data_IF_930132641486
#
_entry.id   IF_930132641486
#
_cell.length_a   1.000
_cell.length_b   1.000
_cell.length_c   1.000
_cell.angle_alpha   90.00
_cell.angle_beta   90.00
_cell.angle_gamma   90.00
#
_symmetry.space_group_name_H-M   'P 1'
#
loop_
_entity.id
_entity.type
_entity.pdbx_description
1 polymer ?
#
# COMPACT_ATOMS: atom_id res chain seq x y z
N UNK A 1 -5.29 20.93 -19.44
CA UNK A 1 -5.92 20.71 -20.71
C UNK A 1 -7.20 21.51 -20.78
N UNK A 2 -8.46 21.73 -20.29
CA UNK A 2 -9.80 22.61 -20.21
C UNK A 2 -9.40 23.96 -20.61
N UNK A 3 -8.59 24.79 -19.69
CA UNK A 3 -7.52 25.59 -19.67
C UNK A 3 -6.94 26.47 -20.95
N UNK A 4 -6.09 25.32 -21.06
CA UNK A 4 -5.35 25.83 -22.76
C UNK A 4 -5.95 25.23 -23.38
N UNK A 5 -7.34 24.33 -24.01
CA UNK A 5 -8.33 24.85 -25.02
C UNK A 5 -8.65 25.85 -24.85
N UNK A 6 -9.58 26.47 -23.75
CA UNK A 6 -9.89 27.86 -23.94
C UNK A 6 -9.48 28.87 -24.35
N UNK A 7 -8.03 28.90 -23.53
CA UNK A 7 -6.70 29.68 -24.07
C UNK A 7 -6.62 29.97 -25.68
N UNK A 8 -6.56 28.43 -26.10
CA UNK A 8 -6.33 28.15 -27.29
C UNK A 8 -7.09 28.75 -28.85
N UNK A 9 -8.64 28.54 -27.88
CA UNK A 9 -9.74 28.88 -28.62
C UNK A 9 -10.20 30.61 -28.78
N UNK A 10 -9.45 30.90 -27.21
CA UNK A 10 -10.13 32.49 -26.95
C UNK A 10 -9.09 33.63 -27.88
N UNK A 11 -7.10 33.11 -27.40
CA UNK A 11 -6.55 33.75 -27.52
C UNK A 11 -6.05 34.54 -26.50
N UNK A 12 -6.45 34.40 -25.39
CA UNK A 12 -6.42 35.06 -23.66
C UNK A 12 -5.46 34.06 -23.48
N UNK A 13 -4.71 34.43 -22.93
CA UNK A 13 -3.26 33.45 -21.98
C UNK A 13 -3.10 33.82 -20.56
N UNK A 14 -3.75 35.33 -20.68
CA UNK A 14 -3.19 36.24 -19.14
C UNK A 14 -4.62 36.75 -19.02
N UNK A 15 -4.97 36.94 -17.57
CA UNK A 15 -5.96 37.89 -17.61
C UNK A 15 -5.09 39.14 -16.41
N UNK A 16 -5.26 39.98 -17.09
CA UNK A 16 -4.75 41.45 -15.93
C UNK A 16 -6.34 42.06 -15.18
N UNK A 17 -7.39 41.79 -15.66
CA UNK A 17 -8.85 43.00 -15.65
C UNK A 17 -9.32 41.40 -16.37
N UNK A 18 -10.70 41.60 -14.81
CA UNK A 18 -11.75 40.38 -14.71
C UNK A 18 -12.97 41.07 -16.06
N UNK A 19 -12.60 42.17 -16.31
CA UNK A 19 -13.64 42.45 -17.64
C UNK A 19 -13.84 42.37 -18.11
N UNK A 20 -12.29 42.36 -18.66
CA UNK A 20 -11.98 41.83 -20.31
C UNK A 20 -11.80 40.09 -20.62
N UNK A 21 -12.48 39.11 -19.82
CA UNK A 21 -12.55 37.88 -19.61
C UNK A 21 -13.55 37.30 -21.26
N UNK A 22 -12.62 36.53 -21.53
CA UNK A 22 -13.28 36.19 -22.90
C UNK A 22 -13.87 34.35 -21.86
N UNK A 23 -15.12 34.35 -22.42
CA UNK A 23 -15.85 32.85 -22.25
C UNK A 23 -15.79 32.22 -23.41
N UNK A 24 -15.14 31.16 -23.36
CA UNK A 24 -15.53 29.75 -24.44
C UNK A 24 -15.69 28.45 -24.04
N UNK A 25 -17.19 27.98 -24.30
CA UNK A 25 -17.28 26.47 -24.03
C UNK A 25 -16.08 25.43 -25.26
N UNK A 26 -15.95 24.74 -24.40
CA UNK A 26 -14.98 23.51 -25.59
C UNK A 26 -15.57 22.19 -25.44
N UNK A 27 -15.55 20.86 -26.81
CA UNK A 27 -15.06 20.11 -26.99
C UNK A 27 -14.08 19.15 -26.12
N UNK A 28 -14.86 18.29 -25.24
CA UNK A 28 -13.97 17.33 -24.91
C UNK A 28 -13.79 16.30 -25.25
N UNK A 29 -12.39 16.03 -25.93
CA UNK A 29 -12.08 14.23 -26.78
C UNK A 29 -11.04 14.01 -25.78
N UNK A 30 -11.15 12.94 -25.88
CA UNK A 30 -10.72 11.72 -24.70
C UNK A 30 -9.42 11.19 -25.89
N UNK A 31 -9.27 11.45 -27.00
CA UNK A 31 -7.96 10.77 -27.41
C UNK A 31 -6.95 12.06 -28.13
N UNK A 32 -7.08 13.24 -27.86
CA UNK A 32 -6.72 14.31 -28.04
C UNK A 32 -6.12 14.81 -26.13
N UNK A 33 -6.97 14.78 -25.58
CA UNK A 33 -6.96 14.11 -24.11
C UNK A 33 -5.79 13.40 -23.43
N UNK A 34 -5.47 12.20 -23.88
CA UNK A 34 -4.47 11.50 -23.41
C UNK A 34 -3.55 11.59 -24.10
N UNK A 35 -3.32 11.85 -25.53
CA UNK A 35 -2.14 12.30 -26.63
C UNK A 35 -1.56 13.44 -26.02
N UNK A 36 -2.23 14.07 -25.30
CA UNK A 36 -1.90 15.33 -24.65
C UNK A 36 -1.22 15.16 -23.23
N UNK A 37 -2.11 14.72 -22.09
CA UNK A 37 -0.91 14.37 -21.25
C UNK A 37 -0.01 12.84 -21.51
N UNK A 38 -0.06 11.83 -22.62
CA UNK A 38 1.39 11.13 -22.30
C UNK A 38 2.71 12.51 -22.73
N UNK A 39 2.12 12.96 -23.75
CA UNK A 39 3.53 13.70 -24.80
C UNK A 39 3.83 14.87 -23.19
N UNK A 40 2.90 15.44 -22.07
CA UNK A 40 3.45 16.08 -20.91
C UNK A 40 3.99 14.85 -20.19
N UNK A 41 3.54 14.07 -19.85
CA UNK A 41 4.25 13.12 -19.15
C UNK A 41 5.82 12.35 -19.67
N UNK A 42 6.12 12.39 -20.82
CA UNK A 42 6.98 12.03 -21.46
C UNK A 42 8.17 13.08 -21.83
N UNK A 43 7.62 14.44 -21.47
CA UNK A 43 8.27 15.77 -21.26
C UNK A 43 9.05 15.54 -20.05
N UNK A 44 8.58 15.59 -18.96
CA UNK A 44 8.71 15.70 -17.72
C UNK A 44 9.86 14.14 -16.90
N UNK A 45 8.91 13.23 -17.67
CA UNK A 45 10.33 12.07 -17.69
C UNK A 45 11.72 12.51 -18.58
N UNK A 46 11.74 12.58 -19.47
CA UNK A 46 12.88 13.77 -19.95
C UNK A 46 13.84 14.61 -19.28
N UNK A 47 13.23 15.44 -19.05
CA UNK A 47 13.52 16.61 -17.86
C UNK A 47 14.33 15.89 -16.77
N UNK A 48 13.61 15.03 -16.06
CA UNK A 48 14.04 14.49 -14.81
C UNK A 48 15.26 13.37 -15.27
N UNK A 49 14.70 12.27 -15.87
CA UNK A 49 16.17 11.57 -16.75
C UNK A 49 17.55 12.64 -16.84
N UNK A 50 17.36 13.70 -17.78
CA UNK A 50 18.62 14.65 -17.47
C UNK A 50 19.38 15.53 -16.09
N UNK A 51 18.32 15.68 -15.90
CA UNK A 51 18.71 16.55 -14.96
C UNK A 51 19.40 14.83 -13.48
N UNK A 52 19.47 14.04 -13.63
CA UNK A 52 19.35 13.19 -12.95
C UNK A 52 20.95 12.41 -13.31
N UNK A 53 20.92 12.62 -14.62
CA UNK A 53 22.03 12.29 -15.01
C UNK A 53 23.58 13.31 -15.09
N UNK A 54 23.50 14.66 -14.82
CA UNK A 54 23.73 15.47 -14.41
C UNK A 54 24.08 15.71 -12.76
N UNK A 55 23.58 15.12 -11.77
CA UNK A 55 23.50 14.98 -10.90
C UNK A 55 22.75 16.72 -10.32
N UNK A 56 21.96 17.16 -10.85
CA UNK A 56 21.42 17.85 -10.48
C UNK A 56 19.45 17.49 -10.44
N UNK A 57 19.61 18.37 -9.48
CA UNK A 57 17.78 18.03 -9.04
C UNK A 57 16.78 19.57 -9.17
N UNK A 58 15.71 19.47 -9.10
CA UNK A 58 14.86 20.24 -9.93
C UNK A 58 14.11 21.37 -8.60
N UNK A 59 13.90 22.54 -8.31
CA UNK A 59 12.95 23.39 -7.43
C UNK A 59 11.78 23.16 -8.13
N UNK A 60 10.64 22.05 -7.41
CA UNK A 60 9.44 22.11 -7.96
C UNK A 60 8.52 22.97 -7.37
N UNK A 61 7.71 23.58 -8.52
CA UNK A 61 6.26 24.51 -7.92
C UNK A 61 5.05 24.37 -8.14
N UNK A 62 4.24 23.98 -7.93
CA UNK A 62 2.60 23.83 -8.25
C UNK A 62 2.07 25.33 -7.88
N UNK A 63 0.74 24.74 -8.65
CA UNK A 63 0.10 26.44 -8.73
C UNK A 63 -0.68 26.96 -7.07
N UNK A 64 -0.87 25.97 -6.11
CA UNK A 64 -1.08 26.46 -4.83
C UNK A 64 0.21 26.94 -4.11
N UNK A 65 1.50 26.67 -4.75
CA UNK A 65 2.60 27.38 -4.16
C UNK A 65 3.05 28.81 -4.52
N UNK A 66 2.63 28.88 -5.57
CA UNK A 66 2.70 30.31 -6.42
C UNK A 66 1.70 31.77 -5.34
N UNK A 67 1.48 31.55 -4.05
CA UNK A 67 0.95 32.09 -3.35
C UNK A 67 1.95 32.30 -2.21
N UNK A 68 2.71 31.51 -2.04
CA UNK A 68 3.50 31.30 -0.89
C UNK A 68 4.76 32.18 -1.08
N UNK A 69 5.07 32.96 -0.19
CA UNK A 69 6.44 33.83 -0.25
C UNK A 69 7.12 33.11 -0.14
N UNK A 70 7.44 32.61 0.82
CA UNK A 70 8.36 31.70 1.00
C UNK A 70 8.74 30.83 0.28
N UNK A 71 8.23 30.17 -0.43
CA UNK A 71 8.32 29.21 -1.72
C UNK A 71 9.01 30.01 -3.29
N UNK A 72 8.55 31.22 -3.19
CA UNK A 72 8.74 32.16 -4.27
C UNK A 72 10.26 32.66 -3.69
N UNK A 73 10.31 33.24 -2.70
CA UNK A 73 12.00 33.46 -2.21
C UNK A 73 12.63 31.87 -2.00
N UNK A 74 12.49 31.10 -1.91
CA UNK A 74 13.30 29.86 -2.20
C UNK A 74 13.53 29.31 -3.54
N UNK A 75 13.09 29.92 -4.44
CA UNK A 75 12.48 29.59 -6.53
C UNK A 75 14.16 30.61 -6.66
N UNK A 76 13.19 32.11 -5.76
CA UNK A 76 14.86 33.50 -6.27
C UNK A 76 15.93 32.86 -5.85
N UNK A 77 16.10 32.32 -4.53
CA UNK A 77 16.99 31.60 -3.67
C UNK A 77 18.59 30.40 -4.56
N UNK A 78 17.21 29.85 -5.38
CA UNK A 78 17.53 28.13 -6.11
C UNK A 78 18.37 28.75 -7.13
N UNK A 79 17.43 29.99 -8.06
CA UNK A 79 18.04 30.18 -8.93
C UNK A 79 19.43 31.66 -8.44
N UNK A 80 19.61 31.71 -7.63
CA UNK A 80 21.05 32.57 -7.15
C UNK A 80 20.72 34.37 -6.79
N UNK A 81 19.47 34.37 -6.75
CA UNK A 81 19.05 35.57 -6.37
C UNK A 81 19.01 35.85 -4.77
N UNK A 82 19.61 37.25 -4.24
CA UNK A 82 19.72 36.95 -2.94
C UNK A 82 18.27 38.22 -2.31
N UNK A 83 17.74 38.70 -3.48
CA UNK A 83 16.09 39.85 -3.10
C UNK A 83 15.48 38.66 -2.57
N UNK A 84 14.27 39.49 -1.91
CA UNK A 84 13.25 38.93 -1.33
C UNK A 84 11.87 39.74 -1.31
N UNK A 85 10.93 39.16 -1.85
CA UNK A 85 9.71 39.50 -1.72
C UNK A 85 8.99 39.32 -0.36
N UNK A 86 7.73 40.90 -0.04
CA UNK A 86 7.54 40.39 1.11
C UNK A 86 5.87 40.27 0.91
N UNK A 87 5.98 40.43 -0.27
CA UNK A 87 4.16 39.44 -0.49
C UNK A 87 4.09 39.10 -2.29
N UNK A 88 3.09 38.20 -2.54
CA UNK A 88 3.29 38.01 -3.73
C UNK A 88 2.61 38.69 -5.02
N UNK A 89 2.75 38.77 -6.15
CA UNK A 89 1.93 40.03 -6.84
C UNK A 89 0.54 39.67 -6.82
N UNK A 90 -0.34 40.63 -6.52
CA UNK A 90 -1.76 40.77 -6.33
C UNK A 90 -2.48 40.55 -7.43
N UNK A 91 -1.68 40.96 -8.75
CA UNK A 91 -2.76 41.62 -10.32
C UNK A 91 -2.85 39.99 -10.72
N UNK A 92 -2.25 39.16 -10.29
CA UNK A 92 -2.67 37.44 -10.97
C UNK A 92 -4.08 37.16 -10.83
N UNK A 93 -5.38 37.17 -11.31
CA UNK A 93 -6.48 37.28 -11.09
C UNK A 93 -6.80 35.20 -11.95
N UNK A 94 -7.07 34.44 -11.05
CA UNK A 94 -7.62 33.17 -11.59
C UNK A 94 -8.01 32.95 -12.87
N UNK A 95 -7.65 33.04 -13.93
CA UNK A 95 -8.41 33.20 -14.84
C UNK A 95 -9.35 32.97 -15.49
N UNK A 96 -9.77 31.18 -14.71
CA UNK A 96 -10.71 30.26 -15.31
C UNK A 96 -11.16 29.89 -13.67
N UNK A 97 -12.28 30.82 -13.36
CA UNK A 97 -12.40 30.02 -11.99
C UNK A 97 -14.03 29.62 -11.42
N UNK A 98 -14.66 29.73 -12.93
CA UNK A 98 -16.15 28.88 -13.11
C UNK A 98 -15.79 27.53 -13.17
N UNK A 99 -17.23 26.49 -12.41
CA UNK A 99 -16.99 25.14 -13.12
C UNK A 99 -16.79 24.31 -14.07
N UNK A 100 -15.99 23.39 -13.91
CA UNK A 100 -15.72 22.55 -15.82
C UNK A 100 -17.00 22.34 -16.14
N UNK A 101 -18.08 22.04 -15.26
CA UNK A 101 -19.63 22.03 -16.01
C UNK A 101 -19.96 22.63 -17.20
N UNK A 102 -19.51 24.29 -16.25
CA UNK A 102 -19.92 25.36 -17.58
C UNK A 102 -18.63 25.40 -18.37
N UNK A 103 -17.91 24.89 -18.87
CA UNK A 103 -17.34 25.29 -19.80
C UNK A 103 -16.77 23.88 -20.68
N UNK A 104 -17.54 22.73 -20.58
CA UNK A 104 -17.30 21.73 -21.62
C UNK A 104 -18.72 21.65 -21.93
N UNK A 105 -18.59 21.40 -23.36
CA UNK A 105 -19.92 20.77 -23.74
C UNK A 105 -20.40 19.64 -23.61
N UNK A 106 -19.32 18.74 -23.47
CA UNK A 106 -20.24 17.45 -23.69
C UNK A 106 -19.90 17.25 -22.17
N UNK A 107 -19.61 17.48 -21.33
CA UNK A 107 -19.24 17.49 -19.56
C UNK A 107 -19.92 15.87 -19.47
N UNK A 108 -20.90 15.60 -19.35
CA UNK A 108 -21.61 14.44 -18.87
C UNK A 108 -21.19 13.01 -19.67
N UNK A 109 -20.48 13.25 -21.12
CA UNK A 109 -19.85 12.53 -21.91
C UNK A 109 -17.98 12.35 -21.49
N UNK A 110 -17.72 13.64 -21.12
CA UNK A 110 -16.66 13.95 -20.50
C UNK A 110 -16.03 12.49 -19.29
N UNK A 111 -17.06 13.03 -18.38
CA UNK A 111 -17.27 11.75 -17.01
C UNK A 111 -16.82 10.82 -17.34
N UNK A 112 -17.96 10.44 -18.13
CA UNK A 112 -18.11 8.68 -18.41
C UNK A 112 -16.83 8.44 -18.95
N UNK A 113 -16.43 8.55 -19.87
CA UNK A 113 -15.15 8.22 -20.79
C UNK A 113 -13.60 8.55 -19.87
N UNK A 114 -14.03 9.61 -18.79
CA UNK A 114 -12.62 9.70 -17.73
C UNK A 114 -12.81 8.97 -16.86
N UNK A 115 -14.10 7.77 -16.59
CA UNK A 115 -14.49 6.87 -15.60
C UNK A 115 -13.96 5.59 -16.19
N UNK A 116 -14.09 5.48 -17.30
CA UNK A 116 -14.02 4.26 -17.88
C UNK A 116 -12.36 3.65 -18.55
N UNK A 117 -11.56 4.56 -18.74
CA UNK A 117 -9.98 4.45 -18.52
C UNK A 117 -9.46 4.90 -17.67
N UNK A 118 -8.61 4.26 -16.84
CA UNK A 118 -7.14 4.56 -16.52
C UNK A 118 -6.26 5.76 -16.39
N UNK A 119 -6.64 6.95 -17.22
CA UNK A 119 -6.00 8.14 -18.00
C UNK A 119 -4.89 8.54 -17.16
N UNK A 120 -5.38 8.94 -15.51
CA UNK A 120 -4.31 9.55 -14.53
C UNK A 120 -3.94 8.72 -13.85
N UNK A 121 -3.87 7.22 -14.36
CA UNK A 121 -2.70 6.48 -12.80
C UNK A 121 -3.46 6.44 -11.86
N UNK A 122 -5.10 6.89 -12.09
CA UNK A 122 -5.83 6.90 -10.40
C UNK A 122 -6.44 5.03 -9.68
N UNK A 123 -6.71 4.17 -10.72
CA UNK A 123 -6.86 2.88 -10.30
C UNK A 123 -5.43 1.97 -10.25
N UNK A 124 -4.22 2.78 -11.02
CA UNK A 124 -2.88 2.25 -10.75
C UNK A 124 -2.39 3.57 -9.68
N UNK A 125 -3.67 3.67 -8.62
CA UNK A 125 -3.07 4.19 -7.12
C UNK A 125 -1.98 3.81 -6.85
N UNK A 126 -1.03 5.22 -7.31
CA UNK A 126 0.91 5.13 -6.62
C UNK A 126 0.58 4.41 -5.48
N UNK A 127 1.53 3.26 -5.77
CA UNK A 127 1.55 2.71 -4.37
C UNK A 127 2.21 3.59 -3.26
N UNK A 128 1.74 3.96 -2.45
CA UNK A 128 2.37 4.72 -1.50
C UNK A 128 2.64 3.93 -0.19
N UNK A 129 2.16 2.53 -0.53
CA UNK A 129 2.78 1.22 0.55
C UNK A 129 4.08 1.97 -0.18
N UNK A 130 5.32 1.76 0.94
CA UNK A 130 6.76 1.60 0.45
C UNK A 130 7.06 0.17 0.47
N UNK A 131 7.72 0.45 -0.78
CA UNK A 131 8.29 -0.81 -1.44
C UNK A 131 8.90 -1.92 -0.26
N UNK A 132 8.71 -3.21 -0.42
CA UNK A 132 9.46 -3.60 0.76
C UNK A 132 10.67 -4.62 -0.03
N UNK A 133 11.70 -4.72 1.96
CA UNK A 133 12.71 -5.68 0.72
C UNK A 133 12.39 -7.45 1.41
N UNK A 134 13.32 -8.13 0.32
CA UNK A 134 12.73 -10.07 0.53
C UNK A 134 12.83 -9.84 2.16
N UNK A 135 13.36 -9.44 3.14
CA UNK A 135 12.68 -10.30 4.03
C UNK A 135 13.82 -11.78 4.66
N UNK A 136 14.54 -11.72 4.18
CA UNK A 136 15.54 -12.96 4.09
C UNK A 136 15.85 -13.82 4.87
N UNK A 137 16.24 -12.84 6.29
CA UNK A 137 16.68 -13.38 7.69
C UNK A 137 15.04 -14.05 8.36
N UNK A 138 13.85 -13.61 7.68
CA UNK A 138 12.98 -14.61 8.41
C UNK A 138 12.31 -15.70 7.21
N UNK A 139 12.90 -16.16 6.39
CA UNK A 139 12.87 -17.11 5.39
C UNK A 139 13.48 -18.46 6.26
N UNK A 140 12.41 -19.71 6.08
CA UNK A 140 12.58 -20.98 6.98
C UNK A 140 12.89 -22.14 6.14
N UNK A 141 13.90 -22.87 6.30
CA UNK A 141 14.70 -23.43 5.04
C UNK A 141 14.35 -25.37 6.77
N UNK A 142 14.02 -25.86 5.22
CA UNK A 142 13.81 -27.44 6.20
C UNK A 142 15.33 -27.71 5.80
N UNK A 143 15.89 -28.49 7.29
CA UNK A 143 17.49 -29.32 6.53
C UNK A 143 17.55 -30.40 5.78
N UNK A 144 16.56 -31.15 6.14
CA UNK A 144 15.85 -33.15 5.40
C UNK A 144 15.44 -32.70 3.81
N UNK A 145 14.55 -31.89 4.13
CA UNK A 145 13.91 -31.71 2.49
C UNK A 145 14.35 -30.61 1.99
N UNK A 146 14.44 -30.27 0.55
CA UNK A 146 14.88 -29.02 0.23
C UNK A 146 13.53 -28.49 -0.08
N UNK A 147 13.05 -27.51 0.75
CA UNK A 147 12.12 -26.66 0.94
C UNK A 147 12.00 -25.62 1.73
N UNK A 148 11.97 -24.38 1.23
CA UNK A 148 12.26 -23.02 1.37
C UNK A 148 10.77 -22.60 1.93
N UNK A 149 10.21 -22.28 2.69
CA UNK A 149 9.18 -21.11 3.47
C UNK A 149 9.71 -20.28 3.79
N UNK A 150 8.72 -19.16 3.11
CA UNK A 150 8.73 -17.41 2.78
C UNK A 150 7.73 -17.00 3.78
N UNK A 151 8.20 -16.78 5.28
CA UNK A 151 6.68 -15.99 5.96
C UNK A 151 5.87 -14.82 5.30
N UNK A 152 4.76 -14.95 5.27
CA UNK A 152 3.98 -13.69 5.54
C UNK A 152 3.53 -13.50 7.18
N UNK A 153 4.26 -12.45 7.61
CA UNK A 153 4.08 -11.92 8.81
C UNK A 153 2.25 -11.90 8.90
N UNK A 154 1.99 -11.55 10.52
CA UNK A 154 0.35 -12.16 10.97
C UNK A 154 -0.24 -13.11 10.34
N UNK A 155 0.18 -14.38 9.29
CA UNK A 155 -0.46 -15.74 8.77
C UNK A 155 0.01 -16.54 9.65
N UNK A 156 -0.11 -17.84 9.41
CA UNK A 156 0.19 -19.08 9.87
C UNK A 156 1.52 -19.41 10.22
N UNK A 157 2.67 -18.38 10.56
CA UNK A 157 4.02 -18.69 10.98
C UNK A 157 4.38 -19.42 11.60
N UNK A 158 3.83 -19.78 12.68
CA UNK A 158 4.15 -20.81 13.87
C UNK A 158 3.58 -22.00 13.83
N UNK A 159 2.31 -22.35 12.90
CA UNK A 159 2.11 -23.41 12.63
C UNK A 159 3.21 -23.96 11.33
N UNK A 160 2.80 -23.53 10.16
CA UNK A 160 3.79 -23.74 8.86
C UNK A 160 4.60 -24.38 9.71
N UNK A 161 5.90 -23.28 10.22
CA UNK A 161 7.18 -23.69 11.22
C UNK A 161 7.20 -24.76 11.94
N UNK A 162 6.03 -25.11 12.61
CA UNK A 162 5.87 -25.99 13.65
C UNK A 162 6.10 -27.36 12.28
N UNK A 163 5.21 -27.55 11.38
CA UNK A 163 4.85 -28.71 10.28
C UNK A 163 6.08 -28.64 9.78
N UNK A 164 6.96 -27.87 9.40
CA UNK A 164 7.73 -28.28 8.71
C UNK A 164 9.11 -28.71 9.85
N UNK A 165 9.15 -28.39 11.14
CA UNK A 165 10.15 -28.81 12.00
C UNK A 165 10.25 -30.40 11.63
N UNK A 166 8.77 -30.89 11.92
CA UNK A 166 8.31 -32.33 11.97
C UNK A 166 9.14 -33.09 10.54
N UNK A 167 9.69 -32.37 9.49
CA UNK A 167 10.61 -32.58 8.01
C UNK A 167 11.76 -33.22 8.98
N UNK A 168 12.19 -32.87 10.25
CA UNK A 168 13.72 -33.29 10.27
C UNK A 168 14.51 -32.14 10.80
N UNK A 169 13.95 -31.11 11.03
CA UNK A 169 14.83 -29.54 11.32
C UNK A 169 15.00 -28.58 10.74
N UNK A 170 14.91 -27.24 10.75
CA UNK A 170 14.96 -26.20 10.33
C UNK A 170 16.34 -25.15 10.42
N UNK A 171 16.48 -24.63 9.32
CA UNK A 171 17.59 -23.14 9.42
C UNK A 171 16.88 -22.01 8.94
N UNK A 172 17.09 -21.00 10.21
CA UNK A 172 16.59 -19.83 10.07
C UNK A 172 17.57 -18.72 10.18
N UNK A 173 17.48 -17.44 10.23
CA UNK A 173 18.07 -16.18 10.37
C UNK A 173 19.10 -15.88 9.22
N UNK A 174 18.77 -16.73 8.11
CA UNK A 174 19.88 -16.45 6.95
C UNK A 174 20.06 -14.62 6.24
N UNK A 175 21.52 -15.07 5.84
CA UNK A 175 21.94 -13.75 5.23
C UNK A 175 21.58 -14.41 3.53
N UNK A 176 21.64 -12.97 2.99
CA UNK A 176 21.38 -13.64 1.53
C UNK A 176 22.53 -14.54 0.90
N UNK A 177 23.58 -14.65 1.08
CA UNK A 177 24.48 -14.98 0.44
C UNK A 177 24.27 -16.91 1.20
N UNK A 178 23.92 -16.30 2.09
CA UNK A 178 23.33 -18.58 2.70
C UNK A 178 22.34 -18.70 2.17
N UNK A 179 21.29 -18.00 1.52
CA UNK A 179 20.80 -18.42 0.72
C UNK A 179 20.62 -18.67 -0.59
N UNK A 180 21.68 -18.33 -1.01
CA UNK A 180 22.39 -18.30 -2.17
C UNK A 180 22.82 -19.64 -1.94
N UNK A 181 23.69 -19.98 -1.10
CA UNK A 181 24.65 -20.77 -0.91
C UNK A 181 23.75 -22.50 -0.76
N UNK A 182 22.92 -22.11 -0.05
CA UNK A 182 21.66 -23.31 0.41
C UNK A 182 20.99 -24.13 -1.34
N UNK A 183 20.77 -22.73 -1.77
CA UNK A 183 19.70 -22.95 -3.39
C UNK A 183 21.05 -23.43 -4.36
N UNK A 184 22.20 -23.79 -4.20
CA UNK A 184 23.07 -24.33 -5.07
C UNK A 184 23.37 -25.93 -4.61
N UNK A 185 23.45 -25.81 -3.08
CA UNK A 185 23.87 -27.25 -2.81
C UNK A 185 22.40 -27.93 -2.99
N UNK A 186 21.43 -27.94 -2.98
CA UNK A 186 20.21 -28.37 -2.60
C UNK A 186 19.23 -28.35 -4.16
N UNK A 187 19.61 -28.99 -5.13
CA UNK A 187 19.27 -28.36 -6.59
C UNK A 187 18.36 -29.44 -6.60
N UNK A 188 16.86 -29.09 -7.26
CA UNK A 188 15.21 -28.89 -7.65
C UNK A 188 14.99 -28.68 -6.01
N UNK A 189 15.36 -28.20 -5.05
CA UNK A 189 14.76 -27.13 -4.24
C UNK A 189 12.91 -26.61 -4.34
N UNK A 190 12.08 -26.70 -3.30
CA UNK A 190 11.00 -25.86 -3.88
C UNK A 190 10.89 -24.31 -2.79
N UNK A 191 9.97 -23.56 -3.16
CA UNK A 191 10.06 -22.61 -2.37
C UNK A 191 8.23 -22.27 -2.29
N UNK A 192 7.73 -22.07 -0.91
CA UNK A 192 5.97 -21.32 -1.03
C UNK A 192 5.94 -20.56 0.10
N UNK A 193 4.78 -19.78 0.19
CA UNK A 193 4.60 -19.24 0.97
C UNK A 193 2.61 -19.21 0.87
N UNK A 194 2.25 -18.73 2.45
CA UNK A 194 0.88 -18.82 2.22
C UNK A 194 0.37 -17.19 2.59
N UNK A 195 -0.83 -17.08 1.87
CA UNK A 195 -1.64 -16.00 2.31
C UNK A 195 -2.82 -16.31 3.45
N UNK A 196 -3.09 -15.68 4.13
CA UNK A 196 -4.45 -15.62 4.76
C UNK A 196 -5.18 -14.66 4.55
N UNK A 197 -6.57 -14.85 4.74
CA UNK A 197 -7.69 -13.72 4.15
C UNK A 197 -7.38 -12.39 4.66
N UNK A 198 -7.30 -11.16 4.22
CA UNK A 198 -6.93 -9.92 4.96
C UNK A 198 -7.86 -9.67 6.37
N UNK A 199 -9.18 -9.80 6.54
CA UNK A 199 -9.63 -9.97 7.89
C UNK A 199 -8.96 -10.43 9.13
N UNK A 200 -8.63 -11.99 8.82
CA UNK A 200 -7.87 -13.21 9.79
C UNK A 200 -7.01 -12.01 10.05
N UNK A 201 -5.80 -11.86 9.10
CA UNK A 201 -4.12 -11.50 9.12
C UNK A 201 -4.52 -10.18 9.79
N UNK A 202 -5.24 -8.97 9.25
CA UNK A 202 -5.38 -7.61 10.05
C UNK A 202 -5.92 -7.80 11.66
N UNK A 203 -6.50 -9.14 11.59
CA UNK A 203 -7.07 -9.45 13.25
C UNK A 203 -5.86 -10.20 14.46
N UNK A 204 -4.76 -10.81 13.39
CA UNK A 204 -3.97 -11.44 13.70
C UNK A 204 -2.84 -10.41 14.58
N UNK A 205 -2.46 -9.50 13.49
CA UNK A 205 -1.82 -8.37 13.75
C UNK A 205 -2.06 -7.49 15.05
N UNK A 206 -3.62 -7.30 14.89
CA UNK A 206 -4.03 -6.26 16.10
C UNK A 206 -3.57 -6.91 17.50
N UNK A 207 -4.29 -8.23 17.54
CA UNK A 207 -4.24 -9.37 18.94
C UNK A 207 -2.73 -9.13 19.29
N UNK A 208 -1.65 -9.76 18.41
CA UNK A 208 -0.29 -10.14 18.11
C UNK A 208 0.57 -8.69 18.90
N UNK A 209 0.54 -8.00 18.21
CA UNK A 209 1.09 -6.60 18.32
C UNK A 209 0.16 -5.23 18.96
N UNK A 210 -0.76 -5.05 19.16
CA UNK A 210 -1.86 -4.17 19.32
C UNK A 210 -2.22 -4.08 20.63
N UNK A 211 -3.27 -5.29 21.02
CA UNK A 211 -4.26 -5.84 22.10
C UNK A 211 -2.80 -6.35 23.26
N UNK A 212 -2.12 -6.92 23.01
CA UNK A 212 -0.86 -7.41 23.54
C UNK A 212 0.28 -6.40 23.14
N UNK A 213 0.85 -6.41 24.61
CA UNK A 213 1.87 -5.34 24.49
C UNK A 213 2.80 -6.04 23.95
N UNK A 214 4.17 -5.45 22.64
CA UNK A 214 4.88 -6.04 22.07
C UNK A 214 5.92 -4.51 22.14
N UNK A 215 7.27 -4.87 22.97
CA UNK A 215 8.35 -4.13 22.96
C UNK A 215 8.56 -3.34 21.45
N UNK A 216 8.11 -4.13 20.04
CA UNK A 216 8.39 -3.56 19.37
C UNK A 216 8.11 -2.84 18.34
N UNK A 217 6.85 -2.80 19.36
CA UNK A 217 5.65 -2.27 18.69
C UNK A 217 4.84 -1.00 19.72
N UNK A 218 5.36 -0.62 21.02
CA UNK A 218 5.27 0.56 21.79
C UNK A 218 5.33 1.95 21.13
N UNK A 219 5.70 2.13 20.11
CA UNK A 219 5.77 3.56 19.72
C UNK A 219 4.01 3.90 19.00
N UNK A 220 4.23 2.64 17.70
CA UNK A 220 2.91 2.10 17.07
C UNK A 220 1.75 2.22 18.03
N UNK A 221 1.36 1.70 18.81
CA UNK A 221 0.67 1.27 20.17
C UNK A 221 0.33 2.37 21.15
N UNK A 222 0.81 3.58 21.07
CA UNK A 222 1.14 4.44 21.60
C UNK A 222 0.16 5.68 21.10
N UNK A 223 0.37 5.91 19.44
CA UNK A 223 0.10 6.35 18.13
C UNK A 223 -1.53 5.57 18.46
N UNK A 224 -1.70 4.77 18.10
CA UNK A 224 -2.86 4.33 18.13
C UNK A 224 -4.03 4.35 19.18
N UNK A 225 -3.55 4.15 20.23
CA UNK A 225 -4.16 5.37 21.93
C UNK A 225 -4.45 6.50 21.61
N UNK A 226 -3.65 6.92 21.07
CA UNK A 226 -3.77 8.44 21.13
C UNK A 226 -4.31 9.60 20.22
N UNK A 227 -4.39 8.75 18.93
CA UNK A 227 -4.52 9.64 17.64
C UNK A 227 -5.74 8.64 17.20
N UNK A 228 -5.79 7.23 17.08
CA UNK A 228 -6.91 6.63 16.54
C UNK A 228 -7.65 6.25 17.24
N UNK A 229 -7.77 6.48 18.61
CA UNK A 229 -8.84 5.73 19.62
C UNK A 229 -8.90 4.45 19.78
N UNK A 230 -7.58 3.54 19.55
CA UNK A 230 -7.80 1.99 19.56
C UNK A 230 -7.56 2.13 21.69
N UNK A 231 -8.63 1.80 21.91
CA UNK A 231 -8.35 1.57 23.44
C UNK A 231 -8.54 0.30 23.87
N UNK A 232 -7.31 -0.11 24.15
CA UNK A 232 -6.94 -1.33 24.48
C UNK A 232 -6.28 -1.32 26.03
N UNK A 233 -6.22 -1.90 26.97
CA UNK A 233 -5.91 -2.54 28.18
C UNK A 233 -4.49 -2.60 28.38
N UNK A 234 -3.95 -1.94 29.51
CA UNK A 234 -2.36 -1.54 29.35
C UNK A 234 -1.35 -2.55 29.03
N UNK A 235 -1.89 -3.83 30.21
CA UNK A 235 -1.12 -5.12 30.05
C UNK A 235 -2.31 -5.86 29.33
N UNK A 236 -3.00 -5.54 28.48
CA UNK A 236 -4.02 -7.16 27.63
C UNK A 236 -4.58 -7.87 28.88
N UNK A 237 -5.19 -6.82 30.27
CA UNK A 237 -5.78 -8.05 31.23
C UNK A 237 -7.44 -7.49 30.59
N UNK A 238 -8.14 -8.67 30.86
CA UNK A 238 -10.06 -8.49 29.91
C UNK A 238 -10.83 -7.56 31.65
N UNK A 239 -10.09 -7.99 32.57
CA UNK A 239 -11.38 -7.41 33.79
C UNK A 239 -12.22 -6.55 33.66
N UNK A 240 -12.12 -5.72 32.73
CA UNK A 240 -12.83 -4.67 32.27
C UNK A 240 -12.76 -4.15 30.79
N UNK A 241 -12.63 -5.18 30.27
CA UNK A 241 -12.90 -5.60 28.62
C UNK A 241 -13.52 -6.09 28.53
N UNK A 242 -14.75 -5.66 27.48
CA UNK A 242 -16.03 -6.30 26.69
C UNK A 242 -15.42 -6.15 25.47
N UNK A 243 -16.19 -7.49 25.27
CA UNK A 243 -16.51 -7.98 23.64
C UNK A 243 -16.29 -7.13 22.39
N UNK A 244 -17.32 -5.85 23.11
CA UNK A 244 -17.84 -4.52 22.54
C UNK A 244 -16.45 -3.47 22.16
N UNK A 245 -15.94 -3.83 23.35
CA UNK A 245 -14.68 -2.81 23.40
C UNK A 245 -13.47 -3.50 22.76
N UNK A 246 -13.27 -4.48 22.46
CA UNK A 246 -12.92 -5.53 21.29
C UNK A 246 -12.73 -4.85 19.85
N UNK A 247 -14.46 -5.29 19.75
CA UNK A 247 -15.05 -4.87 18.50
C UNK A 247 -14.35 -2.90 18.12
N UNK A 248 -14.61 -2.53 18.72
CA UNK A 248 -14.44 -1.03 18.43
C UNK A 248 -13.24 -0.70 18.28
N UNK A 249 -12.15 -1.29 19.48
CA UNK A 249 -10.61 -0.96 18.75
C UNK A 249 -10.32 -1.19 18.00
N UNK A 250 -10.86 -2.69 17.59
CA UNK A 250 -10.65 -3.60 15.69
C UNK A 250 -10.65 -2.51 15.17
N UNK A 251 -11.98 -2.10 15.26
CA UNK A 251 -12.62 -1.27 14.14
C UNK A 251 -11.46 -0.41 13.93
N UNK A 252 -11.86 0.90 15.28
CA UNK A 252 -10.41 1.89 15.05
C UNK A 252 -8.87 1.56 14.46
N UNK A 253 -8.48 0.68 14.62
CA UNK A 253 -7.28 -0.24 13.94
C UNK A 253 -7.80 -0.61 12.28
N UNK A 254 -8.74 -0.56 11.86
CA UNK A 254 -8.52 -0.91 10.31
C UNK A 254 -8.81 0.62 9.85
N UNK A 255 -9.75 1.28 10.13
CA UNK A 255 -9.56 2.73 9.99
C UNK A 255 -8.21 3.47 9.86
N UNK A 256 -7.16 3.04 11.01
CA UNK A 256 -5.37 3.54 10.97
C UNK A 256 -4.76 2.87 9.53
N UNK A 257 -5.61 1.41 9.62
CA UNK A 257 -4.62 0.69 8.37
C UNK A 257 -4.62 1.47 7.20
N UNK A 258 -5.72 2.05 7.20
CA UNK A 258 -6.20 2.28 5.56
C UNK A 258 -5.21 4.01 5.37
N UNK A 259 -5.40 4.90 6.72
CA UNK A 259 -4.39 5.84 6.23
C UNK A 259 -2.75 5.44 6.35
N UNK A 260 -2.76 4.54 6.94
CA UNK A 260 -1.27 3.75 7.23
C UNK A 260 -0.47 3.33 6.03
N UNK A 261 -1.33 2.33 5.40
CA UNK A 261 -1.41 1.76 4.09
C UNK A 261 -0.87 2.63 2.55
N UNK A 262 -1.80 4.08 3.08
CA UNK A 262 -1.93 5.36 2.50
C UNK A 262 -1.01 6.16 2.14
N UNK A 263 0.27 5.89 3.10
CA UNK A 263 1.09 6.83 3.45
C UNK A 263 0.63 8.41 4.41
N UNK A 264 -0.67 8.46 4.94
CA UNK A 264 -0.61 9.28 5.38
C UNK A 264 -0.76 9.26 7.19
N UNK A 265 0.35 8.34 7.37
CA UNK A 265 0.77 8.68 8.71
C UNK A 265 1.91 8.53 9.51
N UNK A 266 2.52 9.00 10.65
CA UNK A 266 3.89 9.05 11.01
C UNK A 266 4.39 7.60 11.24
N UNK A 267 3.63 6.63 11.62
CA UNK A 267 3.72 5.17 11.80
C UNK A 267 4.40 4.14 10.86
N UNK A 268 5.63 3.64 10.64
CA UNK A 268 5.68 2.65 9.79
C UNK A 268 5.17 1.96 9.43
N UNK A 269 4.51 1.97 7.90
CA UNK A 269 3.99 0.67 7.66
C UNK A 269 5.22 -0.55 8.39
N UNK A 270 4.46 -1.84 9.18
CA UNK A 270 4.76 -2.84 9.13
C UNK A 270 4.66 -3.67 8.62
N UNK A 271 6.09 -5.31 8.68
CA UNK A 271 5.75 -6.30 8.23
C UNK A 271 4.34 -7.18 8.41
N UNK A 272 3.49 -6.88 9.55
CA UNK A 272 2.56 -7.57 10.24
C UNK A 272 1.31 -7.20 9.67
N UNK A 273 1.50 -5.81 8.97
CA UNK A 273 -0.01 -5.79 8.45
C UNK A 273 -0.06 -4.97 6.94
N UNK A 274 1.68 -4.66 6.76
CA UNK A 274 1.70 -4.35 4.95
C UNK A 274 0.92 -5.11 4.54
N UNK A 275 0.44 -4.70 3.21
CA UNK A 275 -0.48 -5.70 2.09
C UNK A 275 0.02 -7.04 1.99
N UNK A 276 -0.38 -8.00 1.37
CA UNK A 276 0.62 -9.69 1.12
C UNK A 276 0.99 -9.36 -0.25
N UNK A 277 0.42 -8.41 -1.23
CA UNK A 277 1.30 -7.80 -2.44
C UNK A 277 1.99 -6.88 -2.46
N UNK A 278 2.06 -6.22 -1.21
CA UNK A 278 3.22 -5.20 -1.05
C UNK A 278 4.93 -6.60 -0.57
N UNK A 279 4.87 -7.25 -0.14
CA UNK A 279 5.41 -8.30 0.72
C UNK A 279 5.20 -9.08 -0.22
N UNK A 280 4.87 -9.72 -0.76
CA UNK A 280 5.39 -10.64 -2.46
C UNK A 280 5.84 -9.94 -3.68
N UNK A 281 5.28 -8.81 -3.82
CA UNK A 281 6.31 -8.18 -4.90
C UNK A 281 7.54 -7.08 -4.49
N UNK A 282 7.79 -7.13 -2.79
CA UNK A 282 9.45 -6.78 -2.30
C UNK A 282 10.10 -8.45 -2.47
N UNK A 283 9.79 -9.87 -2.38
CA UNK A 283 10.44 -11.08 -2.73
C UNK A 283 11.05 -11.20 -4.39
N UNK A 284 10.57 -10.85 -5.32
CA UNK A 284 11.04 -10.96 -6.48
C UNK A 284 12.45 -10.81 -6.83
N UNK A 285 13.02 -9.69 -6.38
CA UNK A 285 14.23 -9.07 -6.39
C UNK A 285 15.45 -10.64 -5.54
N UNK A 286 14.60 -11.53 -4.90
CA UNK A 286 15.41 -12.71 -3.85
C UNK A 286 14.71 -13.87 -4.73
N UNK A 287 13.42 -14.40 -4.93
CA UNK A 287 13.24 -15.66 -4.77
C UNK A 287 11.50 -15.44 -5.11
N UNK A 288 11.22 -16.03 -6.45
CA UNK A 288 9.77 -16.31 -6.45
C UNK A 288 9.56 -17.22 -6.02
N UNK A 289 8.05 -17.16 -4.85
CA UNK A 289 7.93 -18.64 -4.49
C UNK A 289 7.37 -19.67 -5.36
N UNK A 290 7.74 -21.07 -5.86
CA UNK A 290 7.18 -22.14 -6.53
C UNK A 290 5.66 -22.20 -6.38
N UNK A 291 5.19 -21.92 -5.23
CA UNK A 291 3.92 -22.05 -4.68
C UNK A 291 3.35 -20.99 -4.00
N UNK A 292 1.90 -20.72 -4.18
CA UNK A 292 1.10 -19.73 -3.16
C UNK A 292 0.07 -20.28 -2.50
N UNK A 293 0.13 -20.94 -1.07
CA UNK A 293 -1.24 -21.51 -1.12
C UNK A 293 -1.83 -20.47 -0.33
N UNK A 294 -3.26 -20.67 0.10
CA UNK A 294 -4.30 -20.11 0.93
C UNK A 294 -3.89 -21.17 2.39
N UNK A 295 -4.00 -20.46 3.91
CA UNK A 295 -4.24 -20.83 4.68
C UNK A 295 -5.21 -22.02 4.90
N UNK A 296 -6.54 -22.05 4.67
CA UNK A 296 -7.53 -23.15 4.48
C UNK A 296 -7.01 -24.19 3.60
N UNK A 297 -6.06 -24.28 2.42
CA UNK A 297 -5.80 -25.23 1.81
C UNK A 297 -4.71 -25.81 2.61
N UNK A 298 -4.14 -25.34 3.83
CA UNK A 298 -2.92 -25.73 4.08
C UNK A 298 -3.11 -27.61 4.88
N UNK A 299 -4.34 -28.05 5.41
CA UNK A 299 -4.35 -29.04 6.17
C UNK A 299 -4.73 -30.72 4.84
N UNK A 300 -4.05 -30.27 3.35
CA UNK A 300 -4.02 -30.49 2.64
C UNK A 300 -2.95 -30.87 1.46
N UNK A 301 -2.57 -29.43 1.23
CA UNK A 301 -1.52 -29.30 0.57
C UNK A 301 0.03 -29.47 1.07
N UNK A 302 -0.41 -29.65 2.39
CA UNK A 302 1.37 -29.22 3.08
C UNK A 302 2.07 -31.09 3.35
N UNK A 303 0.85 -31.76 3.47
CA UNK A 303 1.32 -33.34 3.54
C UNK A 303 1.17 -33.93 1.94
N UNK A 304 0.60 -33.43 1.27
CA UNK A 304 0.76 -33.71 -0.49
C UNK A 304 2.17 -33.12 -0.80
N UNK A 305 2.55 -32.32 -0.44
CA UNK A 305 3.73 -31.22 -0.99
C UNK A 305 4.95 -32.39 -0.17
N UNK A 306 5.09 -32.60 0.83
CA UNK A 306 5.69 -33.22 1.73
C UNK A 306 6.27 -34.93 0.95
N UNK A 307 5.12 -35.17 0.04
CA UNK A 307 5.56 -36.67 -0.43
C UNK A 307 6.63 -36.57 -1.74
N UNK A 308 6.44 -35.24 -2.04
CA UNK A 308 7.38 -35.26 -3.71
C UNK A 308 8.87 -35.52 -3.29
N UNK A 309 8.98 -35.56 -1.82
CA UNK A 309 10.44 -35.95 -1.37
C UNK A 309 10.42 -37.40 -0.70
N UNK A 310 9.37 -38.13 -0.83
CA UNK A 310 8.80 -39.34 0.01
C UNK A 310 9.40 -39.35 1.72
N UNK A 311 9.04 -38.13 1.97
CA UNK A 311 9.67 -37.80 3.15
C UNK A 311 8.36 -38.18 4.61
N UNK A 312 8.29 -38.55 5.03
CA UNK A 312 7.03 -38.71 6.48
C UNK A 312 6.38 -37.27 6.01
N UNK A 313 4.96 -37.43 6.11
CA UNK A 313 4.02 -36.81 5.15
C UNK A 313 3.19 -36.17 6.74
N UNK A 314 4.10 -35.52 7.34
CA UNK A 314 2.80 -35.00 8.62
C UNK A 314 1.83 -34.26 8.26
N UNK A 315 0.49 -34.25 9.16
CA UNK A 315 -0.54 -34.03 9.31
C UNK A 315 -0.54 -32.06 9.86
N UNK A 316 -1.38 -31.50 8.85
CA UNK A 316 -0.87 -30.00 9.34
C UNK A 316 -2.35 -29.70 10.50
N UNK A 317 -1.92 -28.94 11.49
CA UNK A 317 -2.45 -29.00 12.48
C UNK A 317 -2.74 -27.72 12.75
N UNK A 318 -4.13 -27.15 12.48
CA UNK A 318 -3.74 -25.15 12.62
C UNK A 318 -4.57 -25.25 14.14
N UNK A 319 -3.59 -24.42 14.11
CA UNK A 319 -3.19 -24.02 15.83
C UNK A 319 -4.76 -22.61 16.14
N UNK A 320 -4.76 -22.80 17.51
CA UNK A 320 -5.40 -21.53 18.50
C UNK A 320 -4.18 -20.29 18.42
N UNK A 321 -4.22 -19.46 17.58
CA UNK A 321 -3.44 -18.31 18.57
C UNK A 321 -3.75 -18.07 19.75
N UNK A 322 -4.71 -18.18 20.39
CA UNK A 322 -4.76 -17.49 21.67
C UNK A 322 -5.40 -16.47 21.95
N UNK A 323 -6.17 -15.44 20.90
CA UNK A 323 -6.47 -14.45 21.34
C UNK A 323 -7.85 -14.17 22.14
N UNK A 324 -7.86 -13.01 22.80
CA UNK A 324 -9.06 -12.81 23.50
C UNK A 324 -10.16 -13.16 23.15
N UNK A 325 -11.00 -12.49 21.78
CA UNK A 325 -11.92 -13.56 21.66
C UNK A 325 -11.87 -13.93 20.02
N UNK A 326 -12.45 -14.59 19.40
CA UNK A 326 -13.04 -15.25 17.98
C UNK A 326 -12.88 -13.94 17.02
N UNK A 327 -12.40 -14.18 16.08
CA UNK A 327 -13.02 -13.06 14.95
C UNK A 327 -14.55 -13.06 14.67
N UNK A 328 -14.93 -14.51 14.50
CA UNK A 328 -16.38 -14.51 14.41
C UNK A 328 -17.27 -14.27 15.31
N UNK A 329 -16.70 -14.01 16.08
CA UNK A 329 -17.67 -13.31 17.59
C UNK A 329 -17.84 -11.91 17.47
N UNK A 330 -16.78 -11.02 16.55
CA UNK A 330 -16.83 -9.74 16.65
C UNK A 330 -17.15 -9.24 15.04
N UNK A 331 -17.08 -10.02 14.19
CA UNK A 331 -17.03 -9.83 12.55
C UNK A 331 -18.29 -9.30 12.25
N UNK A 332 -18.47 -8.17 11.25
CA UNK A 332 -20.11 -7.04 10.95
C UNK A 332 -19.12 -6.88 9.55
N UNK A 333 -20.55 -6.64 8.59
CA UNK A 333 -20.22 -5.95 7.11
C UNK A 333 -19.31 -4.55 7.80
N UNK A 334 -19.68 -3.65 8.74
CA UNK A 334 -18.76 -2.70 8.26
C UNK A 334 -17.27 -3.09 8.90
N UNK A 335 -16.93 -3.74 9.41
CA UNK A 335 -15.19 -4.29 10.05
C UNK A 335 -14.80 -5.00 8.28
N UNK A 336 -15.78 -5.73 7.68
CA UNK A 336 -15.58 -6.19 6.17
C UNK A 336 -15.24 -4.97 5.85
N UNK A 337 -16.11 -3.68 5.21
CA UNK A 337 -15.74 -2.58 4.78
C UNK A 337 -14.65 -1.92 4.94
N UNK A 338 -14.50 -1.85 6.35
CA UNK A 338 -13.24 -1.15 6.84
C UNK A 338 -11.82 -1.93 5.88
N UNK A 339 -11.96 -3.33 6.04
CA UNK A 339 -10.85 -4.08 5.53
C UNK A 339 -10.81 -4.06 4.59
N UNK A 340 -11.91 -4.17 3.52
CA UNK A 340 -12.42 -3.79 2.36
C UNK A 340 -10.94 -2.62 1.69
N UNK A 341 -11.54 -1.91 2.25
CA UNK A 341 -11.03 -0.17 2.15
C UNK A 341 -9.39 -0.26 2.79
N UNK A 342 -9.04 -0.63 3.34
CA UNK A 342 -7.37 -1.11 3.35
C UNK A 342 -6.73 -1.77 3.28
N UNK A 343 -7.20 -3.18 2.71
CA UNK A 343 -6.33 -3.88 1.80
C UNK A 343 -7.22 -4.57 0.78
N UNK A 344 -7.72 -3.39 -0.42
CA UNK A 344 -7.92 -3.42 -1.68
C UNK A 344 -7.79 -4.16 -2.73
N UNK A 345 -6.01 -4.06 -2.65
CA UNK A 345 -5.26 -4.87 -3.30
C UNK A 345 -5.19 -6.69 -3.37
N UNK A 346 -5.34 -6.75 -1.84
CA UNK A 346 -5.29 -8.24 -1.37
C UNK A 346 -6.59 -8.82 -2.06
N UNK A 347 -7.57 -8.34 -1.99
CA UNK A 347 -8.89 -8.67 -2.31
C UNK A 347 -8.64 -8.62 -3.51
N UNK A 348 -8.08 -7.93 -4.45
CA UNK A 348 -8.54 -7.93 -6.05
C UNK A 348 -7.63 -8.47 -6.26
N UNK A 349 -6.25 -8.38 -6.22
CA UNK A 349 -5.07 -9.76 -6.41
C UNK A 349 -5.30 -10.54 -6.61
N UNK A 350 -5.49 -11.40 -5.27
CA UNK A 350 -5.60 -12.54 -4.84
C UNK A 350 -6.81 -13.23 -4.81
N UNK A 351 -8.10 -12.16 -5.46
CA UNK A 351 -9.29 -12.72 -5.37
C UNK A 351 -10.17 -13.21 -4.21
N UNK A 352 -10.16 -12.71 -3.03
CA UNK A 352 -10.66 -12.76 -1.69
C UNK A 352 -12.13 -12.54 -1.69
N UNK A 353 -13.09 -13.02 -1.64
CA UNK A 353 -14.61 -12.69 -1.24
C UNK A 353 -14.53 -12.28 0.38
N UNK A 354 -16.04 -11.63 0.54
CA UNK A 354 -15.73 -11.39 1.98
C UNK A 354 -15.29 -12.39 3.41
N UNK A 355 -15.24 -12.37 4.19
CA UNK A 355 -14.15 -13.16 5.57
C UNK A 355 -15.76 -14.45 5.64
N UNK A 356 -14.89 -15.74 5.42
CA UNK A 356 -16.26 -17.11 5.81
C UNK A 356 -17.29 -16.79 4.51
N UNK A 357 -16.76 -16.38 3.07
CA UNK A 357 -17.52 -16.54 2.30
C UNK A 357 -16.64 -17.61 1.37
N UNK A 358 -17.00 -18.47 0.67
CA UNK A 358 -16.28 -19.58 -0.42
C UNK A 358 -15.96 -18.29 -1.37
#
# INVERSE_FOLDING_TARGET
YVSWKIAVQTGQWKLADTSKRRTARIDFDLDEFTRFLSARKDFHKRVRKHLQALGQTSFSIDYDDLGDVNILNGLAHFLGSEEQIKAPAKTLKKQNSADLRSKVRNFDQMVRELASQDIFDLQGARDFEPKRSPGVPGFVLSREVPLIYIPVQAGPVSEVTGWMRKLGGLDTGLSQSDLRKWRRDHPGHRSFTVLSHPMTRAYNAFCDHVFTPDERFTVARRVLRNRYDVQVPQEGELSDYSRDDHKAAFRNFLEFLKENLSGNTSVRVDAAWATQTAILDGLGAVIAPDFIYREDELPEVLPHLATRWQAPAPEFEKGNPGHPFELADIYDERLEKLCKAAYRRDYINFGFSAWGGS
#
